data_IF_664098297291
#
_entry.id   IF_664098297291
#
_cell.length_a   1.000
_cell.length_b   1.000
_cell.length_c   1.000
_cell.angle_alpha   90.00
_cell.angle_beta   90.00
_cell.angle_gamma   90.00
#
_symmetry.space_group_name_H-M   'P 1'
#
loop_
_entity.id
_entity.type
_entity.pdbx_description
1 polymer ?
#
# COMPACT_ATOMS: atom_id res chain seq x y z
N UNK A 1 -26.40 20.88 12.94
CA UNK A 1 -25.03 20.35 13.71
C UNK A 1 -24.42 19.28 13.13
N UNK A 2 -24.29 19.13 11.94
CA UNK A 2 -23.59 17.83 11.69
C UNK A 2 -22.21 17.96 12.38
N UNK A 3 -21.83 16.95 12.31
CA UNK A 3 -20.61 16.15 13.01
C UNK A 3 -19.91 16.23 11.83
N UNK A 4 -18.78 16.49 12.06
CA UNK A 4 -17.46 16.33 10.92
C UNK A 4 -16.94 14.89 11.15
N UNK A 5 -16.45 14.01 10.01
CA UNK A 5 -16.69 12.68 10.10
C UNK A 5 -15.02 12.63 10.70
N UNK A 6 -14.19 13.74 11.24
CA UNK A 6 -12.80 13.30 11.37
C UNK A 6 -12.77 12.99 13.14
N UNK A 7 -13.51 11.67 13.44
CA UNK A 7 -12.23 11.29 14.47
C UNK A 7 -11.24 10.71 14.55
N UNK A 8 -10.19 11.32 14.47
CA UNK A 8 -9.00 11.70 14.00
C UNK A 8 -8.65 9.83 15.10
N UNK A 9 -8.08 9.17 14.33
CA UNK A 9 -7.79 7.78 14.90
C UNK A 9 -6.88 8.13 16.17
N UNK A 10 -7.29 7.44 17.29
CA UNK A 10 -6.50 6.97 18.25
C UNK A 10 -4.74 6.67 18.72
N UNK A 11 -4.41 7.05 19.48
CA UNK A 11 -2.59 6.62 19.18
C UNK A 11 -2.79 5.28 19.33
N UNK A 12 -3.69 4.40 20.08
CA UNK A 12 -3.68 3.07 20.03
C UNK A 12 -4.52 2.40 18.50
N UNK A 13 -5.06 2.74 18.14
CA UNK A 13 -5.67 2.69 17.03
C UNK A 13 -5.07 2.55 15.67
N UNK A 14 -3.88 3.17 15.68
CA UNK A 14 -3.01 3.77 14.81
C UNK A 14 -1.70 2.60 15.08
N UNK A 15 -1.41 2.80 16.01
CA UNK A 15 -0.48 1.34 16.64
C UNK A 15 -1.18 0.38 16.19
N UNK A 16 -2.31 -0.39 16.52
CA UNK A 16 -2.51 -1.47 16.18
C UNK A 16 -3.07 -1.70 14.61
N UNK A 17 -3.20 -0.50 13.87
CA UNK A 17 -3.39 -0.91 12.33
C UNK A 17 -1.37 -1.19 11.60
N UNK A 18 -1.04 -0.22 12.41
CA UNK A 18 0.47 -0.49 11.73
C UNK A 18 0.90 -1.69 12.26
N UNK A 19 0.36 -2.85 13.30
CA UNK A 19 0.71 -3.99 13.44
C UNK A 19 0.31 -5.08 12.60
N UNK A 20 -1.10 -4.68 12.23
CA UNK A 20 -1.87 -5.42 11.28
C UNK A 20 -1.36 -5.28 9.85
N UNK A 21 -0.63 -4.16 9.29
CA UNK A 21 -0.14 -3.99 8.05
C UNK A 21 1.67 -4.57 8.31
N UNK A 22 1.97 -4.98 9.38
CA UNK A 22 3.10 -5.60 9.56
C UNK A 22 3.34 -6.99 9.14
N UNK A 23 1.55 -7.51 10.12
CA UNK A 23 1.91 -8.55 10.07
C UNK A 23 1.33 -9.49 8.46
N UNK A 24 0.70 -8.70 7.80
CA UNK A 24 -0.15 -8.71 6.62
C UNK A 24 1.08 -8.56 5.75
N UNK A 25 2.12 -8.15 5.55
CA UNK A 25 3.14 -7.38 4.58
C UNK A 25 4.24 -8.60 4.55
N UNK A 26 4.52 -9.50 5.90
CA UNK A 26 5.30 -10.21 6.28
C UNK A 26 4.74 -11.74 5.49
N UNK A 27 3.21 -11.70 5.74
CA UNK A 27 2.59 -12.92 4.90
C UNK A 27 2.61 -12.99 4.02
N UNK A 28 2.17 -12.01 3.58
CA UNK A 28 2.57 -11.61 1.85
C UNK A 28 4.21 -11.91 1.38
N UNK A 29 4.95 -11.30 1.56
CA UNK A 29 6.27 -11.80 1.57
C UNK A 29 6.47 -12.96 1.19
N UNK A 30 6.35 -14.07 2.17
CA UNK A 30 6.29 -15.56 2.36
C UNK A 30 5.35 -16.09 1.43
N UNK A 31 4.15 -15.92 1.20
CA UNK A 31 3.24 -16.05 0.16
C UNK A 31 3.71 -15.85 -1.56
N UNK A 32 4.75 -14.56 -1.69
CA UNK A 32 5.00 -14.19 -3.00
C UNK A 32 7.00 -15.13 -3.12
N UNK A 33 7.05 -15.00 -2.15
CA UNK A 33 8.55 -16.35 -2.40
C UNK A 33 8.03 -17.32 -2.72
N UNK A 34 7.15 -18.17 -2.22
CA UNK A 34 6.83 -19.07 -2.12
C UNK A 34 6.14 -19.74 -3.66
N UNK A 35 5.57 -18.33 -4.38
CA UNK A 35 5.21 -17.96 -6.15
C UNK A 35 6.30 -17.95 -6.72
N UNK A 36 7.83 -17.80 -6.23
CA UNK A 36 8.52 -17.50 -6.79
C UNK A 36 8.54 -16.16 -7.51
N UNK A 37 7.96 -15.30 -6.87
CA UNK A 37 8.21 -14.04 -7.50
C UNK A 37 9.13 -13.05 -6.36
N UNK A 38 10.34 -12.88 -6.78
CA UNK A 38 11.40 -12.67 -5.75
C UNK A 38 10.60 -10.53 -5.62
N UNK A 39 10.50 -10.20 -6.78
CA UNK A 39 10.70 -8.34 -6.35
C UNK A 39 9.19 -8.35 -5.52
N UNK A 40 8.25 -9.04 -5.64
CA UNK A 40 7.04 -8.65 -4.61
C UNK A 40 7.39 -9.38 -3.34
N UNK A 41 8.27 -10.34 -3.28
CA UNK A 41 8.37 -11.05 -1.57
C UNK A 41 9.66 -9.80 -1.09
N UNK A 42 10.38 -9.14 -1.62
CA UNK A 42 10.87 -8.46 -1.78
C UNK A 42 10.60 -6.77 -0.86
N UNK A 43 9.89 -6.21 -1.84
CA UNK A 43 9.09 -5.45 -1.89
C UNK A 43 7.52 -5.28 -0.75
N UNK A 44 7.33 -6.50 -0.47
CA UNK A 44 6.57 -6.60 0.84
C UNK A 44 7.05 -6.51 2.16
N UNK A 45 8.24 -7.70 1.81
CA UNK A 45 9.14 -7.43 2.92
C UNK A 45 9.90 -6.12 3.63
N UNK A 46 10.13 -5.32 2.85
CA UNK A 46 10.74 -3.61 3.01
C UNK A 46 9.45 -3.12 3.48
N UNK A 47 8.12 -2.93 3.36
CA UNK A 47 7.06 -2.45 3.68
C UNK A 47 6.64 -3.01 5.04
N UNK A 48 7.14 -4.26 4.98
CA UNK A 48 7.03 -5.04 6.95
C UNK A 48 8.20 -4.12 7.39
N UNK A 49 9.50 -3.85 6.88
CA UNK A 49 10.42 -3.30 7.74
C UNK A 49 10.35 -1.89 8.16
N UNK A 50 9.36 -1.18 7.55
CA UNK A 50 9.44 0.51 7.33
C UNK A 50 8.29 0.81 8.24
N UNK A 51 6.82 -0.55 7.86
CA UNK A 51 6.17 -0.55 9.62
C UNK A 51 6.43 -0.91 10.61
N UNK A 52 7.56 -1.89 11.18
CA UNK A 52 8.04 -2.04 11.87
C UNK A 52 8.69 -0.89 12.48
N UNK A 53 9.58 0.10 11.56
CA UNK A 53 10.35 1.07 11.77
C UNK A 53 9.13 2.18 12.85
N UNK A 54 8.42 2.32 11.79
CA UNK A 54 6.96 2.94 12.26
C UNK A 54 6.45 2.79 13.56
N UNK A 55 6.20 1.67 13.47
CA UNK A 55 5.87 1.14 15.12
C UNK A 55 6.32 1.43 15.91
N UNK A 56 7.57 1.34 16.30
CA UNK A 56 8.59 1.52 17.44
C UNK A 56 8.94 2.69 17.38
N UNK A 57 8.99 3.71 16.34
CA UNK A 57 8.91 4.94 16.91
C UNK A 57 7.94 5.24 17.30
N UNK A 58 6.85 5.28 16.67
CA UNK A 58 5.21 5.44 17.07
C UNK A 58 5.34 5.71 19.21
N UNK A 59 5.52 4.05 19.68
CA UNK A 59 5.93 4.54 21.12
C UNK A 59 6.37 5.20 22.14
N UNK A 60 7.38 5.41 21.04
CA UNK A 60 8.92 6.78 21.81
C UNK A 60 7.94 7.67 21.62
N UNK A 61 7.14 8.25 20.58
CA UNK A 61 6.97 9.50 20.22
C UNK A 61 5.42 9.77 21.13
N UNK A 62 4.65 8.79 21.16
CA UNK A 62 3.25 8.87 21.34
C UNK A 62 3.48 9.64 22.91
N UNK A 63 4.21 8.74 23.86
CA UNK A 63 3.99 9.36 25.34
C UNK A 63 4.77 10.80 25.70
N UNK A 64 5.39 11.35 24.53
CA UNK A 64 6.36 12.45 24.78
C UNK A 64 5.77 13.75 23.99
N UNK A 65 5.14 13.57 23.31
CA UNK A 65 4.53 14.32 21.76
C UNK A 65 2.97 14.98 21.99
N UNK A 66 2.85 16.14 22.44
CA UNK A 66 1.56 16.49 22.07
C UNK A 66 0.54 16.38 20.95
N UNK A 67 1.43 16.18 19.28
CA UNK A 67 1.81 16.14 18.07
C UNK A 67 2.49 15.32 17.91
N UNK A 68 1.92 13.62 17.74
CA UNK A 68 2.71 12.63 17.78
C UNK A 68 3.10 12.03 15.90
N UNK A 69 2.96 12.75 15.37
CA UNK A 69 2.46 12.63 13.84
C UNK A 69 3.63 13.34 13.30
N UNK A 70 3.62 14.81 13.44
CA UNK A 70 4.92 14.98 13.03
C UNK A 70 6.20 14.53 12.88
N UNK A 71 6.76 14.21 14.40
CA UNK A 71 7.91 13.88 14.85
C UNK A 71 7.97 12.36 13.88
N UNK A 72 7.16 11.47 13.91
CA UNK A 72 6.78 10.65 12.89
C UNK A 72 7.00 10.48 11.54
N UNK A 73 6.75 11.66 10.66
CA UNK A 73 7.05 11.92 9.19
C UNK A 73 8.56 12.43 9.49
N UNK A 74 9.07 12.47 9.94
CA UNK A 74 10.28 13.38 10.36
C UNK A 74 11.01 12.22 10.23
N UNK A 75 11.17 11.05 11.12
CA UNK A 75 11.66 9.77 11.59
C UNK A 75 11.49 8.92 9.88
N UNK A 76 10.61 8.65 9.78
CA UNK A 76 10.10 8.39 8.36
C UNK A 76 10.96 8.80 6.86
N UNK A 77 10.70 9.86 7.05
CA UNK A 77 11.50 11.17 5.77
C UNK A 77 12.90 10.71 5.83
N UNK A 78 13.73 10.85 6.94
CA UNK A 78 15.26 10.56 7.44
C UNK A 78 15.86 8.65 7.24
N UNK A 79 14.86 7.80 7.51
CA UNK A 79 14.85 6.61 7.39
C UNK A 79 14.95 6.21 5.55
N UNK A 80 14.26 6.78 5.29
CA UNK A 80 13.48 6.64 3.62
C UNK A 80 14.77 7.17 2.80
N UNK A 81 15.12 8.79 3.34
CA UNK A 81 16.56 9.00 2.79
C UNK A 81 17.64 8.77 3.02
N UNK A 82 17.88 7.63 4.27
CA UNK A 82 18.99 7.45 4.67
C UNK A 82 19.51 6.05 3.75
N UNK A 83 17.79 5.36 3.31
CA UNK A 83 17.95 4.50 2.28
C UNK A 83 18.21 4.72 0.83
N UNK A 84 18.52 6.08 0.73
CA UNK A 84 18.74 6.75 -0.62
C UNK A 84 17.53 7.21 -1.22
N UNK A 85 16.33 6.95 -0.51
CA UNK A 85 14.89 7.17 -1.27
C UNK A 85 14.48 8.63 -1.14
N UNK A 86 15.29 9.54 -1.51
CA UNK A 86 14.57 10.77 -2.40
C UNK A 86 13.98 10.77 -3.29
N UNK A 87 14.36 9.77 -4.07
CA UNK A 87 13.37 9.55 -5.54
C UNK A 87 13.15 8.14 -5.01
N UNK A 88 12.21 7.38 -5.18
CA UNK A 88 11.40 6.19 -5.12
C UNK A 88 12.34 5.55 -6.35
N UNK A 89 12.41 5.91 -7.25
CA UNK A 89 12.94 5.38 -8.55
C UNK A 89 14.46 4.93 -8.47
N UNK A 90 14.94 6.47 -8.13
CA UNK A 90 16.57 6.51 -8.06
C UNK A 90 16.80 5.18 -6.86
N UNK A 91 16.30 5.32 -5.75
CA UNK A 91 16.66 4.47 -4.31
C UNK A 91 16.51 3.05 -5.13
N UNK A 92 15.69 2.97 -5.50
CA UNK A 92 15.12 1.34 -5.88
C UNK A 92 16.42 1.58 -7.31
N UNK A 93 16.73 1.71 -8.04
CA UNK A 93 17.45 2.02 -8.72
C UNK A 93 18.98 1.41 -8.63
N UNK A 94 19.34 2.50 -7.80
CA UNK A 94 20.63 2.04 -6.82
C UNK A 94 20.76 1.28 -5.93
N UNK A 95 20.01 0.78 -5.43
CA UNK A 95 19.84 -0.72 -4.98
C UNK A 95 19.75 -1.85 -5.30
N UNK A 96 19.32 -1.60 -6.66
CA UNK A 96 18.93 -2.57 -7.70
C UNK A 96 20.45 -2.44 -9.08
N UNK A 97 21.41 -1.23 -9.10
CA UNK A 97 22.31 -1.11 -9.62
C UNK A 97 23.89 -2.21 -9.57
N UNK A 98 24.42 -2.49 -10.63
CA UNK A 98 25.43 -3.49 -11.16
C UNK A 98 26.27 -3.72 -10.31
N UNK A 99 26.30 -2.17 -9.76
CA UNK A 99 27.82 -2.13 -8.70
C UNK A 99 27.38 -2.68 -6.97
N UNK A 100 25.74 -3.07 -6.93
CA UNK A 100 25.18 -3.51 -6.23
C UNK A 100 25.11 -5.03 -6.34
N UNK A 101 25.67 -5.44 -7.42
CA UNK A 101 25.39 -6.70 -7.97
C UNK A 101 26.52 -8.18 -7.51
N UNK A 102 26.81 -7.76 -6.07
CA UNK A 102 27.37 -8.94 -5.47
C UNK A 102 26.17 -9.34 -4.50
N UNK A 103 24.90 -8.98 -4.64
CA UNK A 103 24.49 -10.10 -3.76
C UNK A 103 23.18 -11.03 -4.30
N UNK A 104 23.97 -12.40 -3.86
CA UNK A 104 23.52 -13.26 -4.57
C UNK A 104 22.40 -13.53 -4.54
N UNK A 105 21.34 -12.91 -3.34
CA UNK A 105 19.89 -13.60 -2.64
C UNK A 105 19.07 -12.64 -2.67
N UNK A 106 18.16 -12.43 -2.44
CA UNK A 106 16.24 -11.22 -2.10
C UNK A 106 16.95 -10.98 -0.70
N UNK A 107 17.06 -11.82 0.46
CA UNK A 107 17.62 -11.83 1.71
C UNK A 107 18.69 -10.69 1.61
N UNK A 108 20.07 -10.97 0.74
CA UNK A 108 20.56 -9.99 1.16
C UNK A 108 20.42 -8.86 0.19
N UNK A 109 19.53 -8.22 -0.42
CA UNK A 109 19.01 -7.15 -1.05
C UNK A 109 18.56 -6.51 0.32
N UNK A 110 17.58 -7.45 0.84
CA UNK A 110 17.01 -6.52 2.37
C UNK A 110 17.67 -6.39 3.57
N UNK A 111 18.61 -7.10 3.74
CA UNK A 111 19.68 -7.60 5.19
C UNK A 111 20.22 -5.61 4.78
N UNK A 112 20.65 -5.51 3.38
CA UNK A 112 21.64 -4.40 3.16
C UNK A 112 20.45 -3.00 3.27
N UNK A 113 19.22 -3.03 2.70
CA UNK A 113 18.30 -2.25 2.85
C UNK A 113 18.11 -1.78 4.34
N UNK A 114 17.92 -3.11 5.23
CA UNK A 114 18.12 -2.46 7.21
C UNK A 114 19.46 -2.40 7.59
N UNK A 115 20.38 -2.41 6.80
CA UNK A 115 21.69 -1.67 7.25
C UNK A 115 21.43 0.13 7.23
N UNK A 116 21.17 -0.02 5.79
CA UNK A 116 21.26 1.60 5.21
C UNK A 116 20.45 2.02 6.25
N UNK A 117 19.21 1.44 6.55
CA UNK A 117 17.63 2.37 7.15
C UNK A 117 18.20 2.44 8.66
N UNK A 118 19.50 1.34 9.09
CA UNK A 118 19.88 1.54 10.37
C UNK A 118 21.15 1.88 10.78
N UNK A 119 21.81 2.94 9.55
CA UNK A 119 22.90 3.55 9.93
C UNK A 119 22.26 5.22 9.78
N UNK A 120 20.61 5.25 9.82
CA UNK A 120 19.84 6.27 9.40
C UNK A 120 19.35 6.90 10.99
N UNK A 121 19.28 6.39 12.13
CA UNK A 121 19.00 6.22 13.13
C UNK A 121 19.35 5.70 13.76
N UNK A 122 19.34 6.80 15.72
CA UNK A 122 20.26 6.58 16.78
C UNK A 122 20.23 5.33 17.12
N UNK A 123 21.03 4.92 17.93
CA UNK A 123 21.45 3.74 18.38
C UNK A 123 20.32 2.98 19.55
N UNK A 124 19.27 4.02 19.52
CA UNK A 124 18.73 3.15 20.39
C UNK A 124 17.62 2.53 20.23
N UNK A 125 16.87 3.38 18.76
CA UNK A 125 16.08 3.06 17.85
C UNK A 125 16.30 1.92 17.41
N UNK A 126 17.80 2.16 16.93
CA UNK A 126 18.31 0.82 16.10
C UNK A 126 18.19 -0.65 17.31
N UNK A 127 18.27 -0.37 18.19
CA UNK A 127 18.92 -1.61 19.20
C UNK A 127 17.34 -2.26 19.42
N UNK A 128 16.76 -1.07 19.74
CA UNK A 128 14.72 -1.74 19.86
C UNK A 128 14.36 -2.50 18.28
N UNK A 129 14.61 -1.87 16.89
CA UNK A 129 14.35 -2.13 15.69
C UNK A 129 14.81 -3.49 15.64
N UNK A 130 16.30 -3.40 15.85
CA UNK A 130 16.68 -4.65 15.67
C UNK A 130 16.04 -6.36 16.04
N UNK A 131 15.37 -5.87 17.06
CA UNK A 131 14.67 -6.85 17.99
C UNK A 131 13.47 -7.15 17.38
N UNK A 132 12.24 -6.62 16.59
CA UNK A 132 11.77 -7.09 16.11
C UNK A 132 11.45 -6.79 14.48
N UNK A 133 12.59 -6.63 14.12
CA UNK A 133 12.69 -6.91 12.75
C UNK A 133 12.71 -8.75 12.25
N UNK A 134 11.49 -8.78 11.55
CA UNK A 134 11.23 -10.59 11.31
C UNK A 134 12.66 -11.27 10.64
N UNK A 135 12.43 -12.35 10.76
CA UNK A 135 13.62 -13.01 9.69
C UNK A 135 13.29 -13.24 8.04
N UNK A 136 14.51 -13.56 7.55
CA UNK A 136 14.66 -13.34 6.30
C UNK A 136 14.46 -14.60 5.40
N UNK A 137 14.22 -16.22 6.25
CA UNK A 137 14.50 -17.51 6.21
C UNK A 137 13.79 -17.54 4.75
N UNK A 138 12.85 -17.10 4.46
CA UNK A 138 11.52 -17.43 3.16
C UNK A 138 12.43 -16.60 1.93
N UNK A 139 13.19 -16.09 1.76
CA UNK A 139 14.15 -14.55 0.50
C UNK A 139 15.12 -15.21 0.60
N UNK A 140 15.83 -16.37 1.38
CA UNK A 140 18.13 -16.96 1.25
C UNK A 140 17.81 -17.62 -0.22
N UNK A 141 16.57 -18.65 -0.82
CA UNK A 141 16.57 -19.32 -1.89
C UNK A 141 16.31 -18.11 -3.09
N UNK A 142 15.76 -17.46 -2.84
CA UNK A 142 15.74 -16.58 -4.00
C UNK A 142 16.56 -15.84 -4.16
N UNK A 143 16.79 -15.58 -5.68
CA UNK A 143 17.75 -14.56 -6.22
C UNK A 143 17.42 -13.29 -6.05
N UNK A 144 18.32 -12.19 -5.82
CA UNK A 144 18.07 -10.52 -5.75
C UNK A 144 17.40 -10.57 -7.08
N UNK A 145 16.01 -9.69 -7.01
CA UNK A 145 15.44 -9.21 -7.72
C UNK A 145 16.45 -8.25 -8.50
N UNK A 146 16.11 -7.83 -10.06
CA UNK A 146 16.59 -7.11 -10.38
C UNK A 146 15.78 -5.71 -11.23
N UNK A 147 16.28 -4.69 -11.57
CA UNK A 147 15.27 -3.70 -12.34
C UNK A 147 14.22 -3.82 -13.05
N UNK A 148 15.09 -5.14 -13.99
CA UNK A 148 13.98 -5.86 -15.59
C UNK A 148 12.93 -6.31 -14.69
N UNK A 149 13.02 -7.19 -13.46
CA UNK A 149 11.69 -7.60 -12.65
C UNK A 149 10.58 -6.98 -12.19
N UNK A 150 10.91 -5.92 -11.42
CA UNK A 150 10.28 -4.78 -11.56
C UNK A 150 9.54 -4.30 -12.28
N UNK A 151 10.08 -4.15 -13.12
CA UNK A 151 9.64 -3.52 -14.73
C UNK A 151 9.07 -4.18 -15.74
N UNK A 152 9.02 -5.59 -15.88
CA UNK A 152 7.99 -6.17 -15.71
C UNK A 152 7.07 -6.38 -15.25
N UNK A 153 6.93 -6.28 -13.52
CA UNK A 153 5.72 -6.54 -13.17
C UNK A 153 4.63 -5.26 -13.15
N UNK A 154 5.11 -4.07 -13.33
CA UNK A 154 4.92 -2.52 -13.65
C UNK A 154 4.18 -2.90 -15.10
N UNK A 155 4.46 -3.69 -16.06
CA UNK A 155 4.35 -3.58 -17.52
C UNK A 155 2.96 -4.60 -17.05
N UNK A 156 3.39 -5.77 -16.39
CA UNK A 156 1.98 -6.84 -16.25
C UNK A 156 1.07 -6.46 -15.29
N UNK A 157 1.08 -5.28 -14.13
CA UNK A 157 -0.27 -4.79 -13.46
C UNK A 157 -0.61 -3.55 -14.98
N UNK A 158 -0.24 -2.56 -15.91
CA UNK A 158 -0.66 -1.88 -16.50
C UNK A 158 -1.28 -3.00 -17.94
N UNK A 159 -0.81 -4.03 -17.94
CA UNK A 159 -1.38 -4.93 -19.19
C UNK A 159 -0.87 -4.58 -20.54
N UNK A 160 0.20 -4.08 -20.66
CA UNK A 160 1.11 -3.46 -21.64
C UNK A 160 1.13 -1.69 -22.25
N UNK A 161 -0.18 -1.38 -21.10
CA UNK A 161 -0.52 -0.17 -21.84
C UNK A 161 0.70 0.98 -20.88
N UNK A 162 0.40 2.27 -21.65
CA UNK A 162 1.14 3.48 -20.96
C UNK A 162 -0.04 3.87 -19.97
N UNK A 163 1.06 4.11 -18.76
CA UNK A 163 -0.36 4.68 -17.12
C UNK A 163 -1.03 5.21 -17.71
N UNK A 164 -1.19 6.12 -18.53
CA UNK A 164 -2.25 7.12 -18.48
C UNK A 164 -3.15 6.87 -19.45
N UNK A 165 -3.07 6.09 -20.50
CA UNK A 165 -3.88 5.24 -21.23
C UNK A 165 -4.81 4.05 -20.01
N UNK A 166 -3.99 2.78 -19.02
CA UNK A 166 -4.35 2.35 -18.24
C UNK A 166 -5.38 3.30 -17.25
N UNK A 167 -5.22 4.34 -16.48
CA UNK A 167 -5.90 5.09 -15.81
C UNK A 167 -6.65 5.59 -16.87
N UNK A 168 -7.33 5.84 -17.82
CA UNK A 168 -8.10 6.18 -18.48
C UNK A 168 -8.70 4.93 -18.67
N UNK A 169 -8.21 4.02 -19.03
CA UNK A 169 -9.55 2.64 -19.32
C UNK A 169 -10.02 2.40 -17.79
N UNK A 170 -9.13 2.38 -17.29
CA UNK A 170 -10.11 2.10 -15.99
C UNK A 170 -11.06 2.33 -15.50
N UNK A 171 -10.97 4.12 -15.67
CA UNK A 171 -12.01 5.08 -15.17
C UNK A 171 -13.22 4.81 -15.94
N UNK A 172 -13.06 4.82 -17.31
CA UNK A 172 -14.04 4.44 -18.54
C UNK A 172 -14.53 2.68 -18.16
N UNK A 173 -14.05 1.68 -17.38
CA UNK A 173 -14.47 0.67 -16.65
C UNK A 173 -15.46 0.24 -15.83
N UNK A 174 -14.60 1.30 -15.01
CA UNK A 174 -15.70 1.45 -13.48
C UNK A 174 -17.06 2.45 -13.51
N UNK A 175 -17.16 3.47 -14.48
CA UNK A 175 -18.05 4.03 -14.87
C UNK A 175 -19.09 2.86 -15.49
N UNK A 176 -18.65 2.29 -16.74
CA UNK A 176 -19.71 1.22 -16.91
C UNK A 176 -19.92 0.18 -16.33
N UNK A 177 -19.18 -0.13 -14.93
CA UNK A 177 -19.53 -0.96 -13.80
C UNK A 177 -20.76 -0.66 -13.09
N UNK A 178 -19.99 1.02 -12.59
CA UNK A 178 -21.45 1.59 -11.92
C UNK A 178 -22.62 1.81 -12.45
N UNK A 179 -22.38 2.06 -13.56
CA UNK A 179 -23.93 2.64 -14.47
C UNK A 179 -24.74 1.14 -14.59
N UNK A 180 -24.03 0.07 -14.34
CA UNK A 180 -24.77 -1.37 -14.58
C UNK A 180 -25.30 -1.74 -13.24
N UNK A 181 -24.19 -1.17 -12.12
CA UNK A 181 -25.01 -1.11 -10.78
C UNK A 181 -26.05 -0.23 -10.25
N UNK A 182 -26.21 0.75 -11.00
CA UNK A 182 -27.21 1.28 -10.53
C UNK A 182 -28.62 1.27 -11.34
N UNK A 183 -28.39 0.13 -12.43
CA UNK A 183 -29.39 -0.73 -13.52
C UNK A 183 -29.99 -1.72 -13.54
N UNK A 184 -29.25 -2.62 -12.28
CA UNK A 184 -29.88 -4.33 -12.02
C UNK A 184 -30.67 -3.94 -10.92
N UNK A 185 -32.10 -4.99 -11.09
CA UNK A 185 -33.02 -5.19 -10.62
C UNK A 185 -32.57 -6.62 -9.33
N UNK A 186 -31.55 -6.82 -9.84
CA UNK A 186 -30.76 -7.95 -8.65
C UNK A 186 -29.81 -7.04 -8.08
N UNK A 187 -30.09 -7.40 -6.61
CA UNK A 187 -28.83 -6.14 -5.27
C UNK A 187 -27.56 -6.99 -5.48
N UNK A 188 -27.72 -8.21 -5.62
CA UNK A 188 -26.54 -9.30 -5.63
C UNK A 188 -25.72 -9.01 -6.87
N UNK A 189 -26.28 -8.16 -8.02
CA UNK A 189 -25.88 -8.27 -8.79
C UNK A 189 -24.93 -6.70 -9.02
N UNK A 190 -26.03 -5.90 -8.83
CA UNK A 190 -25.97 -4.19 -8.32
C UNK A 190 -24.57 -4.12 -7.53
N UNK A 191 -24.50 -5.12 -6.55
CA UNK A 191 -23.48 -5.04 -4.91
C UNK A 191 -21.98 -4.74 -5.60
N UNK A 192 -22.11 -6.67 -6.84
CA UNK A 192 -21.23 -6.81 -7.04
C UNK A 192 -20.47 -5.91 -7.97
N UNK A 193 -21.22 -5.08 -8.96
CA UNK A 193 -20.84 -4.60 -10.20
C UNK A 193 -20.58 -3.12 -9.26
N UNK A 194 -20.84 -2.65 -8.19
CA UNK A 194 -20.49 -1.56 -7.53
C UNK A 194 -19.22 -1.21 -6.94
N UNK A 195 -18.97 -2.88 -6.40
CA UNK A 195 -17.12 -3.33 -5.99
C UNK A 195 -16.48 -3.36 -6.84
N UNK A 196 -16.67 -4.13 -8.02
CA UNK A 196 -15.86 -4.13 -9.46
C UNK A 196 -15.24 -2.91 -9.32
N UNK A 197 -16.29 -1.59 -9.53
CA UNK A 197 -16.32 0.15 -10.52
C UNK A 197 -15.68 0.52 -9.23
N UNK A 198 -15.57 0.22 -8.01
CA UNK A 198 -15.18 0.81 -6.99
C UNK A 198 -13.22 0.18 -6.77
N UNK A 199 -13.16 -0.96 -6.56
CA UNK A 199 -11.88 -1.49 -7.06
C UNK A 199 -11.03 -1.18 -8.23
N UNK A 200 -11.78 -0.87 -9.47
CA UNK A 200 -11.07 -0.01 -11.02
C UNK A 200 -11.11 1.65 -10.60
N UNK A 201 -11.64 2.02 -9.90
CA UNK A 201 -11.08 3.36 -9.35
C UNK A 201 -10.10 3.58 -8.49
N UNK A 202 -9.83 2.67 -7.48
CA UNK A 202 -8.92 2.40 -6.71
C UNK A 202 -7.39 2.45 -7.60
N UNK A 203 -7.75 1.21 -8.38
CA UNK A 203 -6.17 0.70 -9.67
C UNK A 203 -6.26 1.70 -10.27
N UNK A 204 -6.76 2.81 -10.38
CA UNK A 204 -6.34 3.80 -11.13
C UNK A 204 -6.10 5.12 -10.55
N UNK A 205 -6.31 5.15 -9.20
CA UNK A 205 -6.01 6.39 -8.09
C UNK A 205 -4.89 5.85 -7.89
N UNK A 206 -4.07 4.31 -7.39
CA UNK A 206 -2.94 4.08 -6.93
C UNK A 206 -1.68 4.43 -7.74
N UNK A 207 -2.24 3.64 -9.20
CA UNK A 207 -1.49 4.52 -10.14
C UNK A 207 -1.10 5.77 -10.57
N UNK A 208 -2.07 6.48 -10.51
CA UNK A 208 -2.11 8.13 -10.57
C UNK A 208 -1.27 8.47 -9.14
N UNK A 209 -1.35 8.25 -8.11
CA UNK A 209 -0.60 8.83 -7.09
C UNK A 209 0.69 7.94 -7.21
N UNK A 210 1.07 7.00 -7.51
CA UNK A 210 2.44 6.51 -7.64
C UNK A 210 3.43 7.56 -8.17
N UNK A 211 2.78 7.71 -9.88
CA UNK A 211 3.51 8.79 -10.63
C UNK A 211 3.43 10.05 -10.25
N UNK A 212 2.73 10.69 -9.52
CA UNK A 212 2.76 11.75 -8.81
C UNK A 212 4.00 11.62 -7.98
N UNK A 213 4.65 10.66 -7.47
CA UNK A 213 5.61 11.04 -6.37
C UNK A 213 6.89 10.15 -6.93
N UNK A 214 6.80 9.77 -7.96
CA UNK A 214 8.17 9.25 -9.14
C UNK A 214 8.35 7.93 -8.90
N UNK A 215 7.13 7.38 -8.58
CA UNK A 215 7.18 5.56 -8.59
C UNK A 215 6.92 4.98 -10.10
N UNK A 216 8.14 4.65 -10.73
CA UNK A 216 7.58 4.25 -12.27
C UNK A 216 7.41 3.20 -12.30
N UNK A 217 7.73 2.26 -11.07
CA UNK A 217 8.21 0.82 -10.99
C UNK A 217 6.54 0.26 -10.53
N UNK A 218 6.15 1.79 -10.03
CA UNK A 218 4.75 1.01 -9.35
C UNK A 218 5.08 0.08 -8.07
N UNK A 219 5.56 0.36 -7.49
CA UNK A 219 6.09 -0.70 -6.12
C UNK A 219 5.32 -0.32 -5.00
N UNK A 220 4.66 1.00 -4.94
CA UNK A 220 3.78 1.31 -4.40
C UNK A 220 2.76 0.83 -4.18
N UNK A 221 1.96 0.58 -5.36
CA UNK A 221 0.71 0.38 -6.00
C UNK A 221 0.50 -1.26 -5.50
N UNK A 222 1.50 -1.80 -5.53
CA UNK A 222 1.52 -3.36 -5.30
C UNK A 222 1.19 -3.31 -3.94
N UNK A 223 1.92 -2.76 -3.21
CA UNK A 223 1.91 -2.90 -1.26
C UNK A 223 0.49 -2.27 -1.23
N UNK A 224 -0.01 -1.46 -1.87
CA UNK A 224 -1.19 -0.38 -1.63
C UNK A 224 -2.39 -1.30 -2.07
N UNK A 225 -2.34 -1.95 -3.01
CA UNK A 225 -3.46 -2.61 -3.34
C UNK A 225 -3.69 -3.94 -2.71
N UNK A 226 -2.93 -4.70 -2.45
CA UNK A 226 -2.75 -5.96 -1.09
C UNK A 226 -3.42 -5.63 -0.26
N UNK A 227 -2.82 -4.52 0.35
CA UNK A 227 -3.06 -3.98 1.99
C UNK A 227 -4.90 -3.66 1.33
N UNK A 228 -5.13 -3.05 0.81
CA UNK A 228 -6.37 -2.61 0.39
C UNK A 228 -7.58 -3.80 -0.01
N UNK A 229 -7.08 -5.06 -0.67
CA UNK A 229 -8.10 -5.91 -0.98
C UNK A 229 -7.67 -6.83 0.34
N UNK A 230 -6.82 -7.56 0.72
CA UNK A 230 -6.90 -7.79 2.40
C UNK A 230 -7.70 -7.16 3.47
N UNK A 231 -8.20 -5.79 3.56
CA UNK A 231 -9.01 -5.19 3.91
C UNK A 231 -10.39 -5.55 4.07
N UNK A 232 -10.36 -5.32 2.30
CA UNK A 232 -11.88 -5.93 2.17
C UNK A 232 -12.07 -7.10 2.41
N UNK A 233 -11.52 -8.06 1.65
CA UNK A 233 -11.62 -9.65 2.37
C UNK A 233 -11.84 -10.00 3.63
N UNK A 234 -11.44 -9.29 4.63
CA UNK A 234 -12.05 -9.57 6.37
C UNK A 234 -13.16 -9.06 6.35
N UNK A 235 -13.98 -8.27 5.31
CA UNK A 235 -14.87 -8.32 6.08
C UNK A 235 -15.89 -9.15 6.05
N UNK A 236 -16.38 -8.92 7.72
CA UNK A 236 -17.11 -9.86 8.03
C UNK A 236 -18.52 -10.57 7.10
N UNK A 237 -18.84 -9.48 6.84
CA UNK A 237 -20.25 -9.41 5.89
C UNK A 237 -20.12 -8.24 4.99
N UNK A 238 -21.19 -7.96 3.63
CA UNK A 238 -21.73 -6.99 3.38
C UNK A 238 -22.93 -7.17 3.42
N UNK A 239 -23.54 -5.64 3.92
CA UNK A 239 -25.17 -5.48 4.09
C UNK A 239 -26.03 -5.97 2.65
N UNK A 240 -27.10 -6.47 2.92
CA UNK A 240 -27.91 -6.89 1.80
C UNK A 240 -28.69 -5.57 1.33
N UNK A 241 -28.32 -3.99 1.80
CA UNK A 241 -28.94 -2.79 1.49
C UNK A 241 -27.46 -2.70 0.46
N UNK A 242 -27.80 -2.10 -0.62
CA UNK A 242 -26.82 -2.05 -1.78
C UNK A 242 -25.57 -0.65 -1.28
N UNK A 243 -26.50 0.39 -0.92
CA UNK A 243 -25.95 1.78 -0.48
C UNK A 243 -25.21 1.41 1.25
N UNK A 244 -25.63 0.88 2.10
CA UNK A 244 -25.16 0.86 2.90
C UNK A 244 -23.45 -0.19 2.52
N UNK A 245 -23.78 -1.41 1.51
CA UNK A 245 -22.78 -2.18 0.86
C UNK A 245 -21.46 -1.11 0.48
N UNK A 246 -21.86 -0.34 -0.43
CA UNK A 246 -21.11 0.40 -1.16
C UNK A 246 -20.29 1.28 -0.05
N UNK A 247 -21.31 2.10 0.83
CA UNK A 247 -20.40 2.62 1.65
C UNK A 247 -19.16 2.06 2.76
N UNK A 248 -19.81 0.76 3.19
CA UNK A 248 -18.55 -0.20 3.57
C UNK A 248 -17.57 -0.38 3.35
N UNK A 249 -17.88 -0.54 1.58
CA UNK A 249 -16.72 -1.00 0.73
C UNK A 249 -15.65 0.50 0.49
N UNK A 250 -16.17 1.18 0.38
CA UNK A 250 -15.72 2.97 0.07
C UNK A 250 -14.85 3.27 1.47
N UNK A 251 -15.76 3.00 2.45
CA UNK A 251 -15.07 3.23 3.41
C UNK A 251 -13.80 2.53 4.24
N UNK A 252 -13.92 1.31 3.71
CA UNK A 252 -12.70 -0.23 4.34
C UNK A 252 -11.55 0.45 3.30
N UNK A 253 -11.96 0.65 2.12
CA UNK A 253 -10.80 0.98 1.17
C UNK A 253 -10.35 2.20 1.25
N UNK A 254 -10.66 3.71 1.95
CA UNK A 254 -10.26 5.07 1.98
C UNK A 254 -9.58 4.65 3.10
N UNK A 255 -10.21 3.68 4.47
CA UNK A 255 -9.24 3.69 5.41
C UNK A 255 -7.73 3.07 5.52
N UNK A 256 -8.20 2.11 4.25
CA UNK A 256 -6.73 1.24 4.44
C UNK A 256 -5.52 1.94 3.98
N UNK A 257 -6.11 3.12 3.21
CA UNK A 257 -4.85 3.89 2.60
C UNK A 257 -4.11 4.83 3.83
N UNK A 258 -5.38 4.61 4.60
CA UNK A 258 -4.44 6.12 5.65
C UNK A 258 -5.39 7.16 5.37
N UNK A 259 -5.21 8.65 6.39
CA UNK A 259 -6.07 9.51 5.81
C UNK A 259 -5.79 10.57 4.85
N UNK A 260 -4.80 11.09 4.87
CA UNK A 260 -4.23 11.98 3.45
C UNK A 260 -4.78 10.86 2.22
N UNK A 261 -4.23 9.64 1.70
CA UNK A 261 -4.67 9.27 0.19
C UNK A 261 -5.93 8.89 0.48
N UNK A 262 -6.93 8.30 1.70
CA UNK A 262 -7.90 8.24 1.54
C UNK A 262 -9.13 9.11 1.27
N UNK A 263 -8.70 10.39 1.68
CA UNK A 263 -9.45 11.60 1.39
C UNK A 263 -9.49 12.09 0.32
N UNK A 264 -8.03 11.60 -0.54
CA UNK A 264 -8.05 12.35 -2.11
C UNK A 264 -9.10 11.02 -2.94
N UNK A 265 -8.85 9.72 -2.30
CA UNK A 265 -9.72 8.44 -2.92
C UNK A 265 -11.40 8.69 -3.09
N UNK A 266 -11.70 9.47 -1.75
CA UNK A 266 -13.25 9.75 -1.51
C UNK A 266 -13.21 10.50 -2.44
N UNK A 267 -12.86 11.57 -2.94
CA UNK A 267 -13.46 12.05 -4.01
C UNK A 267 -13.52 11.95 -5.29
N UNK A 268 -12.73 10.58 -6.09
CA UNK A 268 -13.11 9.96 -6.92
C UNK A 268 -13.97 8.70 -7.30
N UNK A 269 -14.69 8.61 -6.12
CA UNK A 269 -15.38 7.78 -6.39
C UNK A 269 -16.54 8.05 -7.07
N UNK A 270 -17.26 7.01 -8.07
CA UNK A 270 -18.69 7.62 -9.22
C UNK A 270 -19.90 7.21 -7.89
N UNK A 271 -20.49 8.16 -7.92
CA UNK A 271 -22.07 7.90 -6.96
C UNK A 271 -22.71 6.45 -7.30
N UNK A 272 -23.15 5.99 -6.08
CA UNK A 272 -24.66 5.15 -6.44
C UNK A 272 -25.80 5.64 -6.94
N UNK A 273 -26.38 7.24 -6.38
CA UNK A 273 -27.08 7.63 -6.38
C UNK A 273 -27.72 8.68 -7.37
N UNK A 274 -26.56 8.88 -8.71
CA UNK A 274 -27.27 9.74 -9.68
C UNK A 274 -28.16 9.14 -10.55
N UNK A 275 -29.32 9.81 -10.23
CA UNK A 275 -30.40 9.64 -10.86
C UNK A 275 -30.72 9.19 -12.04
N UNK A 276 -31.20 7.62 -12.85
CA UNK A 276 -32.09 7.77 -14.01
C UNK A 276 -32.98 9.10 -14.02
N UNK A 277 -32.34 10.24 -15.10
CA UNK A 277 -32.93 10.86 -15.82
C UNK A 277 -34.58 10.43 -16.27
N UNK A 278 -35.58 10.87 -15.72
CA UNK A 278 -36.96 10.68 -16.30
C UNK A 278 -37.13 10.77 -17.70
#
# INVERSE_FOLDING_TARGET
MTASPDVPWSAEEFYVDLLARVNLFVELSRTYADSGRPEAAVASQWGADVLTLQSVAWERIVVVSRSPQEPLFEIGARALEGMGVGDLTIAFADMLSPAAGQRSSAAGLVRAAREAMMSAIDNDLRTELTSRLHPLDHLEALRAPQSADFAAAARARLAGMTPEAFIRQRRSDAAARMAHARQSADIAAAISAAYEADMLTLDAYLVESALAIGDTLLITVQLRWDYAAAAVTRLAGVPADLREAVALVRRTLARSLGAADGARLERTWIPIDEERAH
#
